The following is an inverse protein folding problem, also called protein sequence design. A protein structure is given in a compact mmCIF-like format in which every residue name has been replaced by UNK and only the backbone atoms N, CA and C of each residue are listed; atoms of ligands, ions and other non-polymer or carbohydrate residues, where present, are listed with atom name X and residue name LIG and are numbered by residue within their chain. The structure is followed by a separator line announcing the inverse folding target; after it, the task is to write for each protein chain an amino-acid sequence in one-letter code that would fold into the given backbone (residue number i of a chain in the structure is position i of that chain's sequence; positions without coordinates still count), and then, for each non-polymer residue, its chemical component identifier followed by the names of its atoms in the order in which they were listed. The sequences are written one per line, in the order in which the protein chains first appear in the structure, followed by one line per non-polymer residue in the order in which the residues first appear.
data_IF_658981285281
#
_entry.id   IF_658981285281
#
_cell.length_a   1.000
_cell.length_b   1.000
_cell.length_c   1.000
_cell.angle_alpha   90.00
_cell.angle_beta   90.00
_cell.angle_gamma   90.00
#
_symmetry.space_group_name_H-M   'P 1'
#
loop_
_entity.id
_entity.type
_entity.pdbx_description
1 polymer ?
#
# COMPACT_ATOMS: atom_id res chain seq x y z
N UNK A 1 9.11 -9.51 -15.45
CA UNK A 1 8.63 -8.94 -16.83
C UNK A 1 9.17 -9.39 -17.98
N UNK A 2 8.97 -9.97 -19.15
CA UNK A 2 9.36 -10.32 -20.07
C UNK A 2 8.94 -9.39 -21.10
N UNK A 3 9.67 -8.73 -21.73
CA UNK A 3 9.10 -8.27 -23.11
C UNK A 3 9.99 -8.68 -24.51
N UNK A 4 9.71 -8.67 -25.42
CA UNK A 4 10.47 -9.12 -26.93
C UNK A 4 10.36 -7.81 -28.11
N UNK A 5 11.65 -7.64 -28.11
CA UNK A 5 11.52 -6.31 -29.13
C UNK A 5 12.51 -6.98 -30.30
N UNK A 6 11.67 -7.30 -31.21
CA UNK A 6 11.82 -7.48 -32.62
C UNK A 6 12.08 -6.21 -33.68
N UNK A 7 13.66 -6.12 -33.89
CA UNK A 7 13.63 -5.12 -34.72
C UNK A 7 13.66 -5.13 -36.29
N UNK A 8 12.59 -4.37 -36.45
CA UNK A 8 12.32 -4.24 -38.16
C UNK A 8 13.39 -3.14 -38.92
N UNK A 9 14.15 -3.97 -39.67
CA UNK A 9 15.56 -3.54 -40.90
C UNK A 9 14.30 -3.11 -42.21
N UNK A 10 14.85 -1.31 -42.05
CA UNK A 10 14.22 -0.73 -42.96
C UNK A 10 14.98 -1.03 -45.00
N UNK A 11 16.32 -1.43 -44.33
CA UNK A 11 17.03 -1.67 -46.04
C UNK A 11 18.42 -2.62 -45.79
N UNK A 12 18.72 -3.57 -46.40
CA UNK A 12 20.12 -4.26 -46.53
C UNK A 12 19.77 -5.89 -46.29
N UNK A 13 20.79 -6.99 -46.32
CA UNK A 13 21.27 -7.72 -46.10
C UNK A 13 21.58 -8.30 -44.72
N UNK A 14 20.65 -7.88 -43.72
CA UNK A 14 21.34 -8.02 -42.57
C UNK A 14 20.50 -9.66 -41.41
N UNK A 15 21.30 -10.46 -41.04
CA UNK A 15 20.58 -11.07 -40.25
C UNK A 15 19.94 -10.54 -38.92
N UNK A 16 18.90 -10.76 -38.78
CA UNK A 16 17.56 -10.18 -37.36
C UNK A 16 17.95 -11.21 -36.76
N UNK A 17 18.66 -10.71 -35.02
CA UNK A 17 19.33 -10.68 -34.18
C UNK A 17 17.39 -10.55 -33.21
N UNK A 18 16.52 -11.44 -32.60
CA UNK A 18 15.40 -11.00 -31.52
C UNK A 18 16.57 -10.75 -30.31
N UNK A 19 16.09 -9.42 -29.97
CA UNK A 19 16.52 -8.96 -28.33
C UNK A 19 15.09 -9.32 -27.43
N UNK A 20 15.41 -10.33 -26.82
CA UNK A 20 14.80 -10.64 -25.09
C UNK A 20 14.98 -10.23 -23.66
N UNK A 21 13.90 -8.96 -23.45
CA UNK A 21 14.76 -8.67 -22.27
C UNK A 21 13.91 -9.43 -21.07
N UNK A 22 14.28 -9.82 -20.06
CA UNK A 22 13.39 -10.34 -18.83
C UNK A 22 14.34 -9.26 -17.62
N UNK A 23 13.30 -8.88 -16.73
CA UNK A 23 13.42 -8.60 -15.72
C UNK A 23 13.09 -9.21 -14.09
N UNK A 24 14.08 -9.79 -13.70
CA UNK A 24 13.12 -10.69 -12.57
C UNK A 24 13.51 -9.77 -11.40
N UNK A 25 12.45 -9.31 -10.72
CA UNK A 25 12.27 -8.66 -9.07
C UNK A 25 12.28 -9.48 -8.08
N UNK A 26 13.02 -9.77 -6.92
CA UNK A 26 12.96 -10.44 -5.82
C UNK A 26 13.02 -9.21 -4.73
N UNK A 27 11.72 -9.12 -3.95
CA UNK A 27 11.68 -7.69 -2.81
C UNK A 27 11.72 -8.75 -1.68
N UNK A 28 12.34 -8.20 -0.80
CA UNK A 28 12.03 -8.88 0.69
C UNK A 28 12.08 -8.05 1.82
N UNK A 29 11.31 -8.09 2.30
CA UNK A 29 11.34 -6.89 4.20
C UNK A 29 10.78 -7.35 4.70
N UNK A 30 11.30 -7.34 5.75
CA UNK A 30 10.39 -7.18 7.69
C UNK A 30 10.13 -6.42 8.00
N UNK A 31 8.85 -6.17 8.65
CA UNK A 31 7.98 -5.23 9.26
C UNK A 31 7.46 -5.28 10.57
N UNK A 32 8.10 -4.69 11.63
CA UNK A 32 7.89 -4.30 12.98
C UNK A 32 6.17 -3.63 13.48
N UNK A 33 5.47 -4.22 14.10
CA UNK A 33 4.09 -3.41 13.99
C UNK A 33 3.92 -4.06 15.85
N UNK A 34 3.68 -2.50 16.77
CA UNK A 34 2.72 -2.86 18.26
C UNK A 34 1.86 -2.46 18.40
N UNK A 35 0.96 -3.02 19.07
CA UNK A 35 -0.23 -2.62 19.53
C UNK A 35 -0.84 -2.50 20.79
N UNK A 36 -1.85 -1.79 21.15
CA UNK A 36 -2.59 -2.20 22.57
C UNK A 36 -3.88 -1.32 22.29
N UNK A 37 -4.75 -1.94 23.27
CA UNK A 37 -6.21 -2.22 23.16
C UNK A 37 -6.20 -2.01 24.68
N UNK A 38 -7.31 -1.21 24.67
CA UNK A 38 -7.49 -0.76 25.98
C UNK A 38 -9.54 -1.05 25.96
N UNK A 39 -9.83 -1.79 27.03
CA UNK A 39 -11.62 -1.63 27.34
C UNK A 39 -11.57 -0.76 28.16
N UNK A 40 -12.10 0.55 27.76
CA UNK A 40 -12.52 1.56 28.59
C UNK A 40 -13.76 0.53 29.39
N UNK A 41 -14.83 0.44 28.54
CA UNK A 41 -16.12 0.09 29.50
C UNK A 41 -16.43 -1.17 29.21
N UNK A 42 -16.69 -1.83 29.90
CA UNK A 42 -17.18 -3.71 29.50
C UNK A 42 -18.02 -3.87 30.48
N UNK A 43 -19.29 -3.58 29.89
CA UNK A 43 -20.65 -3.84 30.52
C UNK A 43 -21.52 -4.51 29.84
N UNK A 44 -22.41 -5.39 30.50
CA UNK A 44 -23.46 -6.10 29.60
C UNK A 44 -24.59 -5.19 28.13
N UNK A 45 -24.46 -3.97 28.53
CA UNK A 45 -25.40 -3.66 27.45
C UNK A 45 -24.52 -2.23 26.76
N UNK A 46 -23.09 -1.95 26.87
CA UNK A 46 -22.50 -1.23 26.50
C UNK A 46 -20.89 -1.75 26.49
N UNK A 47 -20.07 -1.13 25.09
CA UNK A 47 -18.63 -1.37 25.60
C UNK A 47 -18.06 -0.47 24.31
N UNK A 48 -16.90 0.00 25.57
CA UNK A 48 -16.11 1.22 24.62
C UNK A 48 -14.86 0.66 24.87
N UNK A 49 -14.10 0.19 23.44
CA UNK A 49 -12.99 -0.48 23.25
C UNK A 49 -12.30 0.62 22.24
N UNK A 50 -10.51 1.33 23.15
CA UNK A 50 -9.97 2.21 22.37
C UNK A 50 -8.61 1.35 21.98
N UNK A 51 -8.26 1.63 20.63
CA UNK A 51 -7.22 0.60 20.07
C UNK A 51 -5.85 1.72 19.55
N UNK A 52 -4.61 1.40 19.62
CA UNK A 52 -3.41 2.46 19.15
C UNK A 52 -2.42 1.10 18.64
N UNK A 53 -2.27 1.21 17.47
CA UNK A 53 -0.98 0.19 17.08
C UNK A 53 -0.56 1.23 15.79
N UNK A 54 1.21 0.85 16.28
CA UNK A 54 2.32 1.33 15.77
C UNK A 54 3.56 0.45 15.14
N UNK A 55 3.42 1.12 13.55
CA UNK A 55 4.31 0.35 12.88
C UNK A 55 5.12 1.20 12.70
N UNK A 56 6.53 0.43 12.74
CA UNK A 56 8.01 0.81 12.70
C UNK A 56 8.32 1.25 11.25
N UNK A 57 7.73 0.93 10.25
CA UNK A 57 8.11 0.60 8.83
C UNK A 57 8.92 -0.50 8.51
N UNK A 58 9.96 -0.17 7.63
CA UNK A 58 10.30 -1.77 7.03
C UNK A 58 11.36 -0.88 5.91
N UNK A 59 12.72 -1.71 5.42
CA UNK A 59 13.23 -1.60 4.16
C UNK A 59 13.19 -2.74 3.05
N UNK A 60 12.26 -1.92 1.73
CA UNK A 60 12.55 -2.70 0.93
C UNK A 60 13.88 -2.86 0.25
N UNK A 61 14.36 -3.67 -0.02
CA UNK A 61 15.36 -4.40 -0.48
C UNK A 61 15.29 -5.05 -1.80
N UNK A 62 15.15 -4.23 -3.32
CA UNK A 62 14.80 -5.10 -4.23
C UNK A 62 15.80 -5.77 -5.38
N UNK A 63 16.35 -6.60 -5.33
CA UNK A 63 17.16 -7.43 -6.16
C UNK A 63 16.43 -7.26 -7.58
N UNK A 64 17.10 -6.80 -8.28
CA UNK A 64 16.56 -6.67 -9.71
C UNK A 64 17.39 -6.88 -10.52
N UNK A 65 17.33 -8.18 -11.37
CA UNK A 65 18.17 -9.09 -12.11
C UNK A 65 17.49 -8.78 -14.07
N UNK A 66 18.26 -7.93 -14.46
CA UNK A 66 17.55 -7.89 -15.59
C UNK A 66 18.72 -8.58 -16.64
N UNK A 67 18.42 -9.26 -17.39
CA UNK A 67 19.03 -10.13 -18.37
C UNK A 67 18.50 -9.55 -20.38
N UNK A 68 19.21 -9.03 -20.67
CA UNK A 68 18.77 -9.06 -22.16
C UNK A 68 19.95 -9.88 -22.85
N UNK A 69 18.89 -10.57 -24.11
CA UNK A 69 19.65 -11.63 -24.74
C UNK A 69 20.00 -11.41 -25.98
N UNK A 70 21.38 -10.74 -26.37
CA UNK A 70 21.51 -10.50 -28.33
C UNK A 70 22.62 -11.05 -28.33
N UNK A 71 21.79 -12.50 -29.23
CA UNK A 71 22.36 -13.43 -29.77
C UNK A 71 23.28 -14.11 -28.76
N UNK A 72 24.60 -13.10 -28.29
CA UNK A 72 24.90 -13.92 -26.71
C UNK A 72 24.46 -13.04 -26.12
N UNK A 73 25.07 -14.53 -24.48
CA UNK A 73 24.54 -13.82 -23.20
C UNK A 73 24.80 -12.34 -22.86
N UNK A 74 24.17 -11.38 -22.84
CA UNK A 74 24.63 -10.37 -21.82
C UNK A 74 23.97 -10.01 -20.61
N UNK A 75 24.33 -10.24 -19.04
CA UNK A 75 24.17 -10.71 -18.47
C UNK A 75 24.07 -8.93 -17.55
N UNK A 76 23.11 -8.15 -17.07
CA UNK A 76 23.72 -7.31 -16.61
C UNK A 76 22.89 -7.28 -15.24
N UNK A 77 23.34 -7.05 -13.76
CA UNK A 77 22.76 -7.21 -12.60
C UNK A 77 22.49 -5.90 -12.13
N UNK A 78 21.21 -4.91 -12.15
CA UNK A 78 20.95 -3.80 -11.51
C UNK A 78 20.60 -3.95 -10.01
N UNK A 79 21.33 -3.35 -9.01
CA UNK A 79 20.83 -3.67 -7.87
C UNK A 79 19.66 -2.12 -7.61
N UNK A 80 18.69 -2.46 -7.37
CA UNK A 80 17.87 -1.20 -7.35
C UNK A 80 18.05 -0.60 -5.90
N UNK A 81 17.62 0.12 -5.67
CA UNK A 81 17.64 1.38 -4.74
C UNK A 81 16.38 0.59 -3.39
N UNK A 82 17.53 1.52 -2.16
CA UNK A 82 16.50 0.92 -1.36
C UNK A 82 15.48 1.82 -1.00
N UNK A 83 13.79 1.62 -0.95
CA UNK A 83 12.62 2.03 -0.81
C UNK A 83 12.43 1.84 0.96
N UNK A 84 12.28 3.07 1.75
CA UNK A 84 11.57 2.92 3.02
C UNK A 84 10.03 2.35 2.94
N UNK A 85 9.65 1.45 3.85
CA UNK A 85 8.24 1.05 3.94
C UNK A 85 7.84 2.77 4.76
N UNK A 86 6.66 3.02 5.06
CA UNK A 86 6.48 4.51 5.73
C UNK A 86 6.02 3.86 7.78
N UNK A 87 6.53 4.55 8.32
CA UNK A 87 5.93 4.39 9.45
C UNK A 87 4.44 4.68 9.61
N UNK A 88 3.65 3.92 10.60
CA UNK A 88 2.21 4.00 10.20
C UNK A 88 1.91 3.69 12.02
N UNK A 89 1.01 5.23 12.11
CA UNK A 89 0.54 5.19 13.71
C UNK A 89 -1.02 4.96 12.93
N UNK A 90 -2.19 4.29 14.14
CA UNK A 90 -3.25 4.58 13.98
C UNK A 90 -3.77 4.27 15.01
N UNK A 91 -4.65 4.93 15.38
CA UNK A 91 -5.45 4.98 16.66
C UNK A 91 -7.26 4.81 16.53
N UNK A 92 -7.87 3.89 16.85
CA UNK A 92 -8.89 3.96 16.77
C UNK A 92 -9.52 3.93 18.28
N UNK A 93 -11.33 4.04 18.03
CA UNK A 93 -12.06 4.34 18.96
C UNK A 93 -13.68 3.00 18.52
N UNK A 94 -14.05 1.97 19.57
CA UNK A 94 -14.84 1.22 19.26
C UNK A 94 -16.01 1.31 20.39
N UNK A 95 -17.11 1.61 19.88
CA UNK A 95 -18.51 1.87 20.82
C UNK A 95 -19.35 0.68 20.51
N UNK A 96 -19.94 0.43 21.18
CA UNK A 96 -20.94 -0.56 21.32
C UNK A 96 -22.23 -1.01 22.12
N UNK A 97 -23.58 -0.50 21.40
CA UNK A 97 -25.03 -0.68 22.58
C UNK A 97 -25.51 -1.73 21.69
N UNK A 98 -26.45 -2.28 23.14
CA UNK A 98 -27.57 -3.31 22.05
C UNK A 98 -27.65 -2.84 21.14
N UNK A 99 -28.20 -1.61 20.58
CA UNK A 99 -28.65 -0.92 19.15
C UNK A 99 -27.72 -0.30 18.24
N UNK A 100 -26.30 0.19 18.54
CA UNK A 100 -25.97 1.10 18.25
C UNK A 100 -24.56 0.49 18.22
N UNK A 101 -23.63 0.55 17.19
CA UNK A 101 -22.51 0.20 16.73
C UNK A 101 -21.54 0.94 16.38
N UNK A 102 -20.85 2.08 16.66
CA UNK A 102 -19.55 3.20 15.99
C UNK A 102 -18.16 2.66 16.31
N UNK A 103 -17.92 3.00 14.74
CA UNK A 103 -16.55 2.87 15.25
C UNK A 103 -15.79 4.40 14.28
N UNK A 104 -14.17 4.74 15.08
CA UNK A 104 -13.98 6.29 14.48
C UNK A 104 -12.09 5.45 14.39
N UNK A 105 -11.81 5.75 13.47
CA UNK A 105 -10.24 5.37 13.30
C UNK A 105 -9.49 6.36 12.27
N UNK A 106 -8.12 6.93 12.81
CA UNK A 106 -7.01 7.64 12.51
C UNK A 106 -6.20 7.13 11.75
N UNK A 107 -5.61 6.71 10.40
CA UNK A 107 -4.37 6.44 10.37
C UNK A 107 -3.89 7.74 10.18
N UNK A 108 -2.51 7.37 10.57
CA UNK A 108 -1.32 8.31 9.73
C UNK A 108 -0.34 7.67 9.25
N UNK A 109 0.77 8.12 8.08
CA UNK A 109 1.84 7.32 7.12
C UNK A 109 2.40 8.25 6.88
N UNK A 110 3.92 7.84 7.35
CA UNK A 110 4.81 8.71 7.16
C UNK A 110 5.91 8.48 6.21
N UNK A 111 6.12 8.91 4.57
CA UNK A 111 6.29 8.58 3.71
C UNK A 111 7.60 9.37 3.45
N UNK A 112 7.76 10.23 4.11
CA UNK A 112 9.09 11.16 3.37
C UNK A 112 9.75 10.76 4.69
N UNK A 113 9.86 10.37 6.23
CA UNK A 113 10.87 10.17 6.81
C UNK A 113 12.08 8.88 6.73
N UNK A 114 11.90 8.28 5.24
CA UNK A 114 12.88 7.20 4.97
C UNK A 114 13.13 7.68 3.65
N UNK A 115 12.22 8.22 2.81
CA UNK A 115 12.63 7.98 1.36
C UNK A 115 12.62 9.68 0.78
N UNK A 116 13.76 9.81 0.33
CA UNK A 116 14.74 10.84 -0.31
C UNK A 116 14.01 11.02 -1.62
N UNK A 117 13.70 12.47 -1.34
CA UNK A 117 12.87 12.11 -3.08
C UNK A 117 14.34 11.68 -4.04
N UNK A 118 14.22 10.91 -5.11
CA UNK A 118 15.19 10.13 -5.88
C UNK A 118 15.28 11.00 -7.42
N UNK A 119 16.25 11.21 -7.88
CA UNK A 119 16.40 11.79 -9.32
C UNK A 119 16.21 10.39 -9.95
N UNK A 120 15.49 10.43 -10.82
CA UNK A 120 15.83 8.81 -11.40
C UNK A 120 16.43 9.55 -12.42
N UNK A 121 18.07 9.35 -12.59
CA UNK A 121 19.05 9.59 -14.07
C UNK A 121 18.80 8.03 -14.68
N UNK A 122 17.99 7.92 -15.55
CA UNK A 122 17.32 6.36 -15.96
C UNK A 122 17.35 6.21 -17.47
N UNK A 123 17.48 7.39 -18.26
CA UNK A 123 17.61 7.36 -19.97
C UNK A 123 18.75 8.49 -20.24
N UNK A 124 20.41 7.88 -20.98
CA UNK A 124 21.00 7.99 -21.60
C UNK A 124 20.12 8.48 -23.12
N UNK A 125 19.86 9.97 -23.11
CA UNK A 125 19.11 10.79 -24.28
C UNK A 125 19.30 12.20 -23.96
N UNK A 126 18.93 12.81 -25.63
CA UNK A 126 18.98 14.40 -25.74
C UNK A 126 17.76 15.10 -24.49
N UNK A 127 16.75 14.21 -24.14
CA UNK A 127 15.72 14.60 -23.51
C UNK A 127 16.23 13.94 -22.17
N UNK A 128 16.64 14.86 -21.48
CA UNK A 128 16.53 14.56 -19.59
C UNK A 128 15.39 15.02 -19.40
N UNK A 129 14.77 14.14 -18.85
CA UNK A 129 13.78 14.95 -18.44
C UNK A 129 13.97 14.06 -16.85
N UNK A 130 14.42 14.62 -16.24
CA UNK A 130 14.25 14.18 -14.68
C UNK A 130 12.71 13.78 -14.35
N UNK A 131 12.43 13.15 -13.36
CA UNK A 131 11.02 12.73 -12.82
C UNK A 131 11.96 13.02 -11.89
N UNK A 132 11.08 14.09 -10.60
CA UNK A 132 11.43 13.92 -8.87
C UNK A 132 10.33 13.31 -8.68
N UNK A 133 10.51 12.19 -7.83
CA UNK A 133 9.59 11.34 -6.95
C UNK A 133 9.22 12.31 -5.94
N UNK A 134 8.57 12.75 -5.42
CA UNK A 134 8.25 13.06 -4.11
C UNK A 134 7.55 12.33 -3.04
N UNK A 135 7.94 11.98 -2.19
CA UNK A 135 7.09 11.19 -1.31
C UNK A 135 6.09 12.09 -0.21
N UNK A 136 4.52 12.16 -0.08
CA UNK A 136 3.82 12.70 0.52
C UNK A 136 3.11 11.77 1.67
N UNK A 137 3.21 12.53 2.91
CA UNK A 137 2.71 12.21 4.10
C UNK A 137 0.99 11.80 4.13
N UNK A 138 0.63 10.89 4.53
CA UNK A 138 -1.00 10.52 4.17
C UNK A 138 -1.53 10.46 5.70
N UNK A 139 -2.62 11.01 6.07
CA UNK A 139 -3.71 11.20 6.64
C UNK A 139 -5.31 10.65 6.29
N UNK A 140 -5.47 9.64 6.86
CA UNK A 140 -7.10 8.85 6.65
C UNK A 140 -7.84 8.97 8.37
N UNK A 141 -8.96 9.94 8.45
CA UNK A 141 -9.85 9.54 9.21
C UNK A 141 -11.31 8.70 8.63
N UNK A 142 -11.70 7.24 9.25
CA UNK A 142 -12.31 6.58 8.86
C UNK A 142 -14.00 6.50 9.80
N UNK A 143 -14.55 7.06 9.92
CA UNK A 143 -16.44 6.44 10.61
C UNK A 143 -17.18 5.43 10.24
N UNK A 144 -17.24 4.67 11.11
CA UNK A 144 -18.59 3.62 10.63
C UNK A 144 -19.68 3.77 11.47
N UNK A 145 -21.24 3.60 11.62
CA UNK A 145 -21.63 3.61 12.15
C UNK A 145 -23.07 2.18 11.81
N UNK A 146 -23.17 1.61 12.55
CA UNK A 146 -24.09 0.69 12.39
C UNK A 146 -25.99 0.62 13.45
N UNK A 147 -26.39 0.87 12.97
CA UNK A 147 -27.89 0.72 13.62
C UNK A 147 -28.73 -0.19 13.76
N UNK A 148 -29.18 -1.02 14.77
CA UNK A 148 -30.10 -2.24 14.49
C UNK A 148 -31.24 -2.40 15.54
N UNK A 149 -32.47 -1.31 15.59
CA UNK A 149 -33.42 -1.55 16.01
C UNK A 149 -34.00 -2.38 17.44
N UNK A 150 -33.84 -3.48 16.57
CA UNK A 150 -34.56 -5.01 17.87
C UNK A 150 -34.18 -6.54 16.53
N UNK A 151 -32.53 -6.94 17.06
CA UNK A 151 -32.66 -7.88 16.80
C UNK A 151 -33.09 -8.99 16.83
N UNK A 152 -33.87 -9.34 18.04
CA UNK A 152 -35.25 -10.33 18.33
C UNK A 152 -36.20 -9.64 18.00
N UNK A 153 -36.42 -8.85 17.18
CA UNK A 153 -38.42 -8.47 16.97
C UNK A 153 -38.58 -9.46 15.88
N UNK A 154 -39.86 -10.50 16.25
CA UNK A 154 -40.15 -11.60 15.26
C UNK A 154 -41.33 -11.30 14.79
N UNK A 155 -41.68 -10.12 14.60
CA UNK A 155 -43.25 -9.82 13.97
C UNK A 155 -42.46 -8.98 13.13
N UNK A 156 -41.67 -7.53 13.03
CA UNK A 156 -41.50 -6.66 11.82
C UNK A 156 -39.79 -7.38 11.98
N UNK A 157 -39.86 -7.62 10.40
CA UNK A 157 -39.05 -7.83 10.03
C UNK A 157 -37.99 -6.68 9.69
N UNK A 158 -38.23 -5.58 9.37
CA UNK A 158 -37.41 -4.20 9.03
C UNK A 158 -37.23 -3.97 10.20
N UNK A 159 -36.98 -4.50 11.49
CA UNK A 159 -37.06 -4.20 12.99
C UNK A 159 -35.37 -4.82 12.66
N UNK A 160 -35.18 -5.82 12.19
CA UNK A 160 -34.26 -6.71 12.70
C UNK A 160 -33.10 -6.44 11.55
N UNK A 161 -32.90 -5.41 10.57
CA UNK A 161 -31.75 -4.85 9.53
C UNK A 161 -31.22 -4.31 10.75
N UNK A 162 -29.92 -4.40 10.07
CA UNK A 162 -28.83 -3.64 10.16
C UNK A 162 -28.46 -2.93 9.34
N UNK A 163 -28.57 -1.39 9.70
CA UNK A 163 -28.30 0.02 8.92
C UNK A 163 -26.71 0.67 9.27
N UNK A 164 -26.54 0.36 8.00
CA UNK A 164 -24.82 0.91 7.88
C UNK A 164 -24.64 1.88 7.04
N UNK A 165 -23.73 3.02 7.64
CA UNK A 165 -22.93 3.71 6.69
C UNK A 165 -21.91 4.34 7.38
N UNK A 166 -20.75 4.87 6.46
CA UNK A 166 -19.24 4.71 6.51
C UNK A 166 -18.93 6.09 5.94
N UNK A 167 -17.86 6.68 6.42
CA UNK A 167 -17.19 7.62 6.14
C UNK A 167 -15.80 7.65 5.88
N UNK A 168 -14.83 7.46 4.80
CA UNK A 168 -13.66 7.87 4.99
C UNK A 168 -13.10 9.47 4.15
N UNK A 169 -12.27 9.83 4.67
CA UNK A 169 -11.45 11.24 4.28
C UNK A 169 -10.26 10.98 4.48
N UNK A 170 -9.46 11.69 3.42
CA UNK A 170 -8.11 11.46 3.58
C UNK A 170 -6.99 12.36 2.56
N UNK A 171 -5.92 12.55 3.31
CA UNK A 171 -4.64 13.06 1.97
C UNK A 171 -3.90 12.34 1.45
N UNK A 172 -3.86 12.15 0.29
CA UNK A 172 -2.75 10.77 -0.26
C UNK A 172 -1.48 12.28 -1.03
#
# INVERSE_FOLDING_TARGET
RTFVMTPTAITGEGTFTSTVGQDNYSISSIKGQVGVLWKAIMNQKRMLTFGATYDFGGNLNPDVTSRIYIGDLYNSTVKGDTTHLPRQLSVGAYYMTSKWTLGLDYVYQNWTGGNKATEMTGVSGPDKSAYEVAYTNTSMVKVGVEYTPNYYDVRRFMKRWAYRAGFRYGTY
#
